data_IF_106510622239
#
_entry.id   IF_106510622239
#
_cell.length_a   1.000
_cell.length_b   1.000
_cell.length_c   1.000
_cell.angle_alpha   90.00
_cell.angle_beta   90.00
_cell.angle_gamma   90.00
#
_symmetry.space_group_name_H-M   'P 1'
#
loop_
_entity.id
_entity.type
_entity.pdbx_description
1 polymer ?
#
# COMPACT_ATOMS: atom_id res chain seq x y z
N UNK A 1 10.37 -11.75 -4.70
CA UNK A 1 10.54 -10.13 -4.49
C UNK A 1 9.69 -9.60 -5.85
N UNK A 2 8.96 -8.88 -6.21
CA UNK A 2 8.56 -7.90 -7.33
C UNK A 2 9.10 -6.57 -7.46
N UNK A 3 8.46 -5.33 -6.46
CA UNK A 3 8.78 -4.39 -6.34
C UNK A 3 8.78 -3.64 -7.31
N UNK A 4 7.86 -3.43 -7.97
CA UNK A 4 7.66 -2.83 -9.60
C UNK A 4 8.04 -3.48 -10.60
N UNK A 5 9.28 -3.89 -10.65
CA UNK A 5 9.65 -4.36 -12.05
C UNK A 5 8.74 -5.41 -12.36
N UNK A 6 8.32 -5.91 -12.24
CA UNK A 6 7.52 -7.14 -12.51
C UNK A 6 5.71 -7.03 -13.02
N UNK A 7 5.77 -5.49 -13.01
CA UNK A 7 4.34 -5.22 -13.38
C UNK A 7 4.22 -5.20 -14.41
N UNK A 8 5.62 -4.12 -15.31
CA UNK A 8 5.59 -3.96 -16.51
C UNK A 8 5.85 -5.41 -17.56
N UNK A 9 4.96 -5.54 -18.63
CA UNK A 9 5.54 -6.18 -19.41
C UNK A 9 6.70 -6.38 -20.66
N UNK A 10 7.17 -7.54 -20.25
CA UNK A 10 8.77 -7.19 -20.61
C UNK A 10 8.46 -8.07 -22.53
N UNK A 11 9.40 -7.89 -23.06
CA UNK A 11 9.58 -8.13 -24.73
C UNK A 11 9.97 -9.97 -24.61
N UNK A 12 10.99 -10.27 -23.59
CA UNK A 12 10.82 -11.58 -23.39
C UNK A 12 9.95 -12.42 -23.16
N UNK A 13 8.94 -12.03 -22.88
CA UNK A 13 7.78 -12.84 -22.35
C UNK A 13 7.23 -13.14 -23.49
N UNK A 14 6.72 -12.31 -24.20
CA UNK A 14 6.07 -12.25 -25.63
C UNK A 14 6.87 -12.62 -26.36
N UNK A 15 8.03 -12.91 -26.95
CA UNK A 15 8.72 -13.98 -27.38
C UNK A 15 9.03 -15.04 -26.98
N UNK A 16 8.64 -15.69 -25.76
CA UNK A 16 8.55 -16.99 -25.09
C UNK A 16 7.39 -17.39 -25.44
N UNK A 17 6.02 -16.94 -25.27
CA UNK A 17 4.73 -17.57 -26.16
C UNK A 17 4.95 -17.41 -26.98
N UNK A 18 5.48 -16.56 -28.23
CA UNK A 18 5.93 -16.81 -29.68
C UNK A 18 6.52 -18.12 -30.25
N UNK A 19 7.38 -18.05 -29.22
CA UNK A 19 8.43 -19.35 -29.54
C UNK A 19 7.98 -20.57 -29.69
N UNK A 20 7.66 -20.37 -28.65
CA UNK A 20 6.72 -21.89 -27.88
C UNK A 20 5.55 -22.47 -28.77
N UNK A 21 4.59 -21.18 -29.32
CA UNK A 21 3.49 -21.71 -30.44
C UNK A 21 4.22 -22.26 -31.95
N UNK A 22 5.61 -21.65 -31.69
CA UNK A 22 6.42 -22.12 -33.14
C UNK A 22 6.98 -23.34 -33.20
N UNK A 23 7.50 -23.65 -31.92
CA UNK A 23 8.26 -25.17 -31.42
C UNK A 23 7.10 -25.73 -31.54
N UNK A 24 6.03 -25.85 -30.49
CA UNK A 24 4.93 -26.55 -30.05
C UNK A 24 5.36 -27.23 -28.66
N UNK A 25 6.48 -26.99 -28.16
CA UNK A 25 6.93 -26.96 -26.63
C UNK A 25 7.03 -26.23 -25.99
N UNK A 26 7.18 -26.13 -24.63
CA UNK A 26 7.34 -25.11 -23.49
C UNK A 26 8.82 -25.08 -23.75
N UNK A 27 8.62 -23.13 -23.68
CA UNK A 27 10.11 -22.40 -23.97
C UNK A 27 10.26 -21.73 -22.85
N UNK A 28 11.31 -21.85 -22.18
CA UNK A 28 11.71 -21.33 -20.72
C UNK A 28 12.33 -20.12 -21.11
N UNK A 29 12.65 -19.13 -20.14
CA UNK A 29 13.68 -18.16 -20.60
C UNK A 29 13.83 -17.80 -18.55
N UNK A 30 14.90 -17.16 -18.68
CA UNK A 30 15.43 -16.38 -17.39
C UNK A 30 17.01 -15.56 -17.63
N UNK A 31 16.51 -14.37 -17.28
CA UNK A 31 17.86 -13.49 -17.54
C UNK A 31 18.85 -13.68 -16.24
N UNK A 32 19.86 -13.60 -16.40
CA UNK A 32 20.84 -13.00 -15.38
C UNK A 32 20.58 -11.56 -14.51
N UNK A 33 21.76 -11.50 -13.92
CA UNK A 33 22.04 -10.04 -13.12
C UNK A 33 22.16 -8.85 -14.31
N UNK A 34 23.37 -9.57 -14.97
CA UNK A 34 23.72 -8.08 -15.83
C UNK A 34 22.58 -7.85 -16.88
N UNK A 35 21.98 -8.73 -17.60
CA UNK A 35 20.94 -8.31 -18.58
C UNK A 35 19.75 -7.97 -17.64
N UNK A 36 19.53 -8.00 -16.38
CA UNK A 36 19.13 -7.67 -15.45
C UNK A 36 18.96 -5.88 -15.35
N UNK A 37 19.86 -5.74 -15.25
CA UNK A 37 20.52 -4.51 -15.02
C UNK A 37 20.52 -3.18 -16.32
N UNK A 38 20.62 -4.56 -17.61
CA UNK A 38 20.80 -3.84 -19.16
C UNK A 38 19.03 -3.45 -19.72
N UNK A 39 18.31 -4.47 -18.89
CA UNK A 39 17.52 -4.92 -19.54
C UNK A 39 15.91 -4.15 -19.01
N UNK A 40 15.58 -4.01 -17.34
CA UNK A 40 14.74 -3.95 -16.59
C UNK A 40 13.97 -2.92 -17.17
N UNK A 41 12.60 -2.18 -16.46
CA UNK A 41 12.56 -1.30 -15.85
C UNK A 41 13.10 -0.42 -15.41
N UNK A 42 13.56 0.59 -15.23
CA UNK A 42 14.00 1.51 -14.08
C UNK A 42 13.60 2.51 -13.12
N UNK A 43 13.76 2.97 -12.53
CA UNK A 43 12.79 3.81 -11.81
C UNK A 43 13.29 5.49 -11.00
N UNK A 44 12.59 6.38 -10.69
CA UNK A 44 13.08 7.60 -10.34
C UNK A 44 12.83 8.44 -11.56
N UNK A 45 14.34 8.67 -12.03
CA UNK A 45 14.62 9.44 -12.50
C UNK A 45 13.96 11.00 -13.25
N UNK A 46 13.95 11.77 -12.15
CA UNK A 46 12.89 13.01 -11.87
C UNK A 46 14.15 14.29 -11.74
N UNK A 47 14.38 14.88 -12.53
CA UNK A 47 15.06 16.38 -12.45
C UNK A 47 14.24 17.40 -12.12
N UNK A 48 13.62 17.67 -11.26
CA UNK A 48 13.11 18.71 -10.67
C UNK A 48 13.63 19.92 -9.79
N UNK A 49 13.17 21.13 -10.27
CA UNK A 49 13.26 22.76 -9.88
C UNK A 49 12.16 22.55 -8.91
N UNK A 50 12.58 23.45 -7.43
CA UNK A 50 11.22 23.27 -6.50
C UNK A 50 11.46 24.75 -6.07
N UNK A 51 10.22 25.31 -5.39
CA UNK A 51 10.49 26.74 -4.81
C UNK A 51 9.67 26.68 -3.71
N UNK A 52 9.83 26.85 -2.72
CA UNK A 52 8.65 27.22 -1.41
C UNK A 52 8.51 28.63 -0.52
N UNK A 53 7.30 28.96 -0.36
CA UNK A 53 7.37 30.45 -0.15
C UNK A 53 6.99 30.30 1.17
N UNK A 54 7.54 31.14 2.33
CA UNK A 54 7.18 31.22 3.74
C UNK A 54 6.70 32.73 3.95
N UNK A 55 5.49 32.56 4.81
CA UNK A 55 5.63 33.93 5.72
C UNK A 55 6.91 34.34 6.80
N UNK A 56 6.71 35.84 7.52
CA UNK A 56 7.47 35.74 8.24
C UNK A 56 7.04 35.12 9.62
N UNK A 57 6.02 34.52 10.39
CA UNK A 57 6.14 33.44 10.65
C UNK A 57 6.25 32.20 10.67
N UNK A 58 7.11 31.92 9.41
CA UNK A 58 7.18 30.48 8.73
C UNK A 58 5.92 29.67 8.34
N UNK A 59 5.25 30.14 8.02
CA UNK A 59 3.94 29.42 7.52
C UNK A 59 4.45 29.21 5.91
N UNK A 60 3.65 27.83 5.71
CA UNK A 60 3.96 28.08 3.87
C UNK A 60 3.05 28.47 3.58
N UNK A 61 3.65 29.26 2.21
CA UNK A 61 2.48 30.14 1.27
C UNK A 61 2.26 29.60 0.19
N UNK A 62 2.96 29.10 -0.46
CA UNK A 62 2.70 28.20 -1.77
C UNK A 62 3.81 27.22 -2.10
N UNK A 63 3.93 26.57 -3.18
CA UNK A 63 5.17 25.67 -3.63
C UNK A 63 5.07 25.50 -5.27
N UNK A 64 6.23 26.11 -5.97
CA UNK A 64 5.74 25.74 -7.38
C UNK A 64 6.61 24.70 -8.02
N UNK A 65 6.72 23.91 -8.58
CA UNK A 65 7.61 22.55 -9.14
C UNK A 65 7.83 22.43 -11.04
N UNK A 66 8.72 22.21 -11.27
CA UNK A 66 8.97 21.81 -12.95
C UNK A 66 9.75 20.79 -12.68
N UNK A 67 9.25 19.64 -12.91
CA UNK A 67 10.09 18.20 -13.45
C UNK A 67 10.04 18.10 -14.72
N UNK A 68 11.26 17.48 -15.23
CA UNK A 68 11.89 16.84 -16.05
C UNK A 68 11.86 15.06 -16.12
N UNK A 69 11.23 14.02 -16.39
CA UNK A 69 10.70 12.92 -16.05
C UNK A 69 11.17 12.29 -17.17
N UNK A 70 12.26 11.50 -17.19
CA UNK A 70 13.37 10.34 -18.12
C UNK A 70 12.04 9.33 -18.74
N UNK A 71 11.42 9.28 -19.78
CA UNK A 71 10.46 7.59 -20.20
C UNK A 71 11.59 6.72 -20.58
N UNK A 72 12.95 6.89 -20.70
CA UNK A 72 13.91 5.95 -21.20
C UNK A 72 13.20 6.22 -23.18
N UNK A 73 13.46 5.19 -23.95
CA UNK A 73 13.46 4.83 -25.38
C UNK A 73 12.29 4.62 -25.48
N UNK A 74 11.62 4.28 -24.71
CA UNK A 74 9.61 3.68 -25.29
C UNK A 74 9.35 3.94 -23.72
N UNK A 75 7.62 4.78 -23.88
CA UNK A 75 6.75 4.66 -22.81
C UNK A 75 6.68 3.27 -22.12
N UNK A 76 6.57 3.28 -21.07
CA UNK A 76 6.38 1.74 -20.76
C UNK A 76 4.78 2.25 -19.94
N UNK A 77 4.49 0.99 -19.24
CA UNK A 77 2.80 0.81 -18.45
C UNK A 77 2.52 1.97 -17.84
N UNK A 78 3.56 2.43 -16.94
CA UNK A 78 2.97 3.53 -15.85
C UNK A 78 4.18 4.43 -16.03
N UNK A 79 5.04 4.90 -17.25
CA UNK A 79 5.60 5.95 -17.12
C UNK A 79 5.58 7.17 -17.42
N UNK A 80 4.19 7.30 -17.56
CA UNK A 80 3.62 8.73 -17.79
C UNK A 80 2.81 8.82 -16.46
N UNK A 81 2.65 7.68 -15.75
CA UNK A 81 1.47 7.96 -14.51
C UNK A 81 2.65 8.29 -13.22
N UNK A 82 3.35 7.61 -12.77
CA UNK A 82 4.44 7.61 -12.25
C UNK A 82 4.64 9.59 -12.23
N UNK A 83 5.41 10.20 -12.76
CA UNK A 83 5.99 11.61 -12.77
C UNK A 83 4.59 12.43 -12.87
N UNK A 84 3.05 12.29 -12.97
CA UNK A 84 1.95 12.46 -13.33
C UNK A 84 1.04 12.76 -11.89
N UNK A 85 0.14 11.81 -11.79
CA UNK A 85 -1.01 11.68 -10.81
C UNK A 85 -0.03 10.61 -9.74
N UNK A 86 0.91 9.74 -9.68
CA UNK A 86 1.09 9.37 -8.69
C UNK A 86 2.28 10.43 -7.98
N UNK A 87 2.99 11.32 -8.32
CA UNK A 87 3.80 12.25 -7.85
C UNK A 87 3.19 13.88 -7.78
N UNK A 88 2.99 14.48 -8.38
CA UNK A 88 2.15 15.93 -8.21
C UNK A 88 1.28 16.12 -7.20
N UNK A 89 0.40 14.84 -7.18
CA UNK A 89 -1.16 14.67 -6.04
C UNK A 89 -0.44 14.89 -4.62
N UNK A 90 0.61 14.51 -4.67
CA UNK A 90 1.71 14.17 -3.22
C UNK A 90 1.97 15.22 -3.30
N UNK A 91 2.42 16.44 -4.00
CA UNK A 91 3.11 17.71 -3.68
C UNK A 91 2.64 18.13 -2.22
N UNK A 92 1.72 17.99 -1.48
CA UNK A 92 1.06 18.72 -0.33
C UNK A 92 1.70 18.10 0.98
N UNK A 93 2.17 16.91 0.51
CA UNK A 93 3.47 16.08 1.57
C UNK A 93 1.80 15.81 2.97
N UNK A 94 2.65 16.10 4.26
CA UNK A 94 1.88 16.22 5.07
C UNK A 94 1.16 17.72 5.48
N UNK A 95 1.60 18.56 4.46
CA UNK A 95 1.42 19.81 4.97
C UNK A 95 0.69 20.73 4.39
N UNK A 96 0.34 21.94 5.27
CA UNK A 96 -1.19 22.85 5.09
C UNK A 96 -0.98 23.71 4.14
N UNK A 97 -0.53 23.35 2.80
CA UNK A 97 0.21 24.15 1.37
C UNK A 97 -1.22 24.73 1.30
N UNK A 98 -0.99 26.07 0.82
CA UNK A 98 -2.69 26.93 0.47
C UNK A 98 -2.64 26.83 -1.45
N UNK A 99 -1.35 26.54 -1.85
CA UNK A 99 -1.40 27.10 -3.27
C UNK A 99 -0.13 25.71 -3.87
N UNK A 100 -0.06 24.75 -4.68
CA UNK A 100 0.78 24.46 -5.61
C UNK A 100 0.59 24.52 -6.83
N UNK A 101 1.39 24.87 -7.97
CA UNK A 101 2.04 24.89 -9.31
C UNK A 101 3.01 23.44 -9.40
N UNK A 102 2.45 22.32 -10.11
CA UNK A 102 3.13 21.69 -10.57
C UNK A 102 2.71 21.29 -12.24
N UNK A 103 4.31 21.20 -12.99
CA UNK A 103 4.53 21.06 -14.47
C UNK A 103 5.43 20.05 -14.35
N UNK A 104 5.11 18.85 -15.64
CA UNK A 104 5.88 17.82 -15.13
C UNK A 104 5.89 17.58 -17.59
N UNK A 105 7.36 17.87 -18.22
CA UNK A 105 7.57 17.45 -19.18
C UNK A 105 8.18 16.05 -18.99
N UNK A 106 7.43 15.06 -19.74
CA UNK A 106 7.94 13.56 -20.14
C UNK A 106 8.87 13.50 -21.13
N UNK A 107 10.27 13.16 -21.30
CA UNK A 107 11.33 13.30 -22.15
C UNK A 107 11.67 11.42 -22.14
N UNK A 108 11.68 11.48 -24.16
CA UNK A 108 12.42 10.35 -24.17
C UNK A 108 14.07 10.59 -24.28
N UNK A 109 14.61 9.26 -24.33
CA UNK A 109 16.15 9.19 -23.86
C UNK A 109 16.62 7.68 -24.32
N UNK A 110 18.07 7.76 -24.39
CA UNK A 110 18.40 6.27 -25.13
C UNK A 110 19.06 5.63 -24.12
N UNK A 111 17.56 5.06 -23.11
CA UNK A 111 18.23 4.24 -21.63
C UNK A 111 16.93 3.63 -21.47
N UNK A 112 16.91 2.42 -21.03
CA UNK A 112 16.01 1.27 -21.04
C UNK A 112 14.82 2.25 -20.39
N UNK A 113 13.76 2.03 -20.83
CA UNK A 113 12.56 2.38 -20.17
C UNK A 113 12.44 2.62 -18.27
N UNK A 114 11.90 3.61 -17.82
CA UNK A 114 11.74 4.15 -16.50
C UNK A 114 10.03 3.64 -16.29
N UNK A 115 9.70 3.18 -15.02
CA UNK A 115 8.45 2.35 -14.51
C UNK A 115 8.42 2.61 -13.12
N UNK A 116 7.76 1.84 -12.44
CA UNK A 116 7.45 1.73 -11.32
C UNK A 116 8.73 0.46 -10.58
N UNK A 117 9.42 1.90 -9.84
CA UNK A 117 9.83 0.62 -8.74
C UNK A 117 9.35 1.32 -7.40
N UNK A 118 8.81 0.40 -6.35
CA UNK A 118 8.33 0.95 -4.90
C UNK A 118 8.04 2.34 -4.42
N UNK A 119 6.83 2.78 -4.23
CA UNK A 119 6.45 3.72 -4.67
C UNK A 119 5.61 4.20 -5.61
N UNK A 120 7.09 4.72 -6.28
CA UNK A 120 6.69 5.25 -7.98
C UNK A 120 6.01 6.65 -7.60
N UNK A 121 6.81 7.08 -7.84
CA UNK A 121 6.22 8.61 -8.27
C UNK A 121 6.01 9.47 -6.45
N UNK A 122 5.67 8.59 -5.73
CA UNK A 122 5.68 9.38 -3.95
C UNK A 122 7.14 9.61 -3.73
N UNK A 123 7.74 8.00 -3.92
CA UNK A 123 9.57 8.87 -3.00
C UNK A 123 10.19 10.15 -3.90
N UNK A 124 9.67 10.30 -4.72
CA UNK A 124 9.87 11.75 -5.63
C UNK A 124 9.41 12.74 -4.52
N UNK A 125 8.07 13.06 -4.16
CA UNK A 125 7.51 13.94 -3.74
C UNK A 125 7.67 14.00 -2.59
N UNK A 126 8.06 12.98 -1.63
CA UNK A 126 8.10 12.97 -0.02
C UNK A 126 9.84 13.45 -0.32
N UNK A 127 10.39 12.85 -1.59
CA UNK A 127 12.07 13.33 -1.50
C UNK A 127 11.77 14.68 -1.80
N UNK A 128 11.47 15.18 -2.43
CA UNK A 128 11.52 17.05 -2.73
C UNK A 128 10.91 17.73 -1.64
N UNK A 129 9.57 17.73 -1.41
CA UNK A 129 9.35 18.40 0.14
C UNK A 129 9.97 17.90 1.32
N UNK A 130 10.48 16.74 1.60
CA UNK A 130 11.59 16.96 2.34
C UNK A 130 13.21 17.28 2.61
N UNK A 131 13.59 17.53 1.39
CA UNK A 131 14.24 18.32 1.22
C UNK A 131 14.16 19.86 0.63
N UNK A 132 13.50 20.43 0.45
CA UNK A 132 13.03 21.52 0.22
C UNK A 132 12.36 22.12 2.20
N UNK A 133 12.12 21.41 2.96
CA UNK A 133 11.27 21.45 4.66
C UNK A 133 12.70 21.71 5.18
N UNK A 134 13.91 20.84 4.83
CA UNK A 134 15.20 20.47 5.54
C UNK A 134 16.39 22.04 5.14
N UNK A 135 15.98 22.55 4.15
CA UNK A 135 16.68 23.38 3.10
C UNK A 135 16.47 25.25 4.13
N UNK A 136 14.55 24.69 4.04
CA UNK A 136 14.11 26.08 4.68
C UNK A 136 14.54 26.21 6.32
N UNK A 137 14.23 25.33 6.74
CA UNK A 137 15.00 25.41 7.96
C UNK A 137 16.16 25.75 8.48
N UNK A 138 16.81 25.41 7.48
CA UNK A 138 18.64 26.08 7.78
C UNK A 138 18.34 27.41 7.08
N UNK A 139 17.44 28.10 6.15
CA UNK A 139 17.68 28.98 5.65
C UNK A 139 17.03 30.33 6.53
N UNK A 140 15.98 29.65 7.45
CA UNK A 140 15.02 30.64 8.38
C UNK A 140 15.87 30.45 9.94
N UNK A 141 16.73 29.53 10.06
CA UNK A 141 17.66 29.41 11.12
C UNK A 141 16.42 28.45 12.49
N UNK A 142 15.29 27.73 11.91
CA UNK A 142 14.68 26.95 12.87
C UNK A 142 15.12 25.58 12.89
N UNK A 143 14.89 24.89 14.10
CA UNK A 143 14.33 23.56 14.66
C UNK A 143 13.81 22.78 13.18
N UNK A 144 14.11 22.44 12.49
CA UNK A 144 13.56 21.23 11.09
C UNK A 144 12.58 20.54 11.61
N UNK A 145 12.15 19.59 12.81
CA UNK A 145 11.30 18.94 13.39
C UNK A 145 10.02 20.21 13.47
N UNK A 146 10.57 21.58 14.55
CA UNK A 146 9.17 22.55 14.59
C UNK A 146 8.67 23.50 13.14
N UNK A 147 9.37 23.25 12.35
CA UNK A 147 9.36 23.95 11.34
C UNK A 147 7.56 23.09 10.49
N UNK A 148 8.40 21.60 10.33
CA UNK A 148 7.20 21.08 9.92
C UNK A 148 6.00 20.81 10.71
N UNK A 149 6.18 20.98 12.28
CA UNK A 149 4.87 20.78 13.18
C UNK A 149 4.02 22.06 12.93
N UNK A 150 4.95 23.46 12.49
CA UNK A 150 4.34 24.87 12.29
C UNK A 150 2.80 24.49 11.07
N UNK A 151 3.34 24.09 10.36
CA UNK A 151 2.77 23.58 8.94
C UNK A 151 1.78 22.50 8.69
N UNK A 152 2.06 21.37 10.00
CA UNK A 152 1.02 20.33 9.00
C UNK A 152 -0.26 20.30 9.14
N UNK A 153 -0.72 19.78 8.64
CA UNK A 153 -2.29 19.04 8.03
C UNK A 153 -2.70 19.04 9.79
N UNK A 154 -3.74 19.54 10.25
CA UNK A 154 -3.99 19.07 11.50
C UNK A 154 -5.52 19.30 11.69
N UNK A 155 -6.31 18.69 10.70
CA UNK A 155 -7.97 19.04 10.56
C UNK A 155 -8.15 18.17 9.37
N UNK A 156 -8.99 16.78 9.73
CA UNK A 156 -9.57 15.80 8.87
C UNK A 156 -11.00 15.66 8.35
N UNK A 157 -11.55 15.12 7.35
CA UNK A 157 -10.83 15.29 5.86
C UNK A 157 -10.24 16.91 5.57
N UNK A 158 -9.02 16.04 4.91
CA UNK A 158 -8.56 17.54 4.63
C UNK A 158 -8.37 17.19 2.95
N UNK A 159 -8.87 18.62 2.02
CA UNK A 159 -8.55 18.64 0.71
C UNK A 159 -7.58 19.37 0.54
N UNK A 160 -6.35 18.74 0.03
CA UNK A 160 -5.05 19.63 -1.43
C UNK A 160 -5.79 20.04 -1.78
N UNK A 161 -4.55 20.99 -2.36
CA UNK A 161 -5.17 21.71 -3.58
C UNK A 161 -4.43 20.88 -5.12
N UNK A 162 -4.12 19.66 -4.60
CA UNK A 162 -3.77 18.69 -5.69
C UNK A 162 -4.01 17.76 -5.69
N UNK A 163 -5.48 17.64 -5.95
CA UNK A 163 -6.43 16.57 -5.69
C UNK A 163 -6.59 15.43 -5.00
N UNK A 164 -5.59 14.95 -4.13
CA UNK A 164 -6.03 13.86 -2.83
C UNK A 164 -6.61 14.98 -1.67
N UNK A 165 -8.12 13.59 -1.51
CA UNK A 165 -8.45 14.56 -0.05
C UNK A 165 -8.29 13.24 1.37
N UNK A 166 -7.50 13.33 2.20
CA UNK A 166 -6.78 12.97 3.10
C UNK A 166 -8.19 12.36 4.19
N UNK A 167 -8.62 11.24 4.77
CA UNK A 167 -9.19 10.63 5.13
C UNK A 167 -9.22 11.56 6.70
N UNK A 168 -7.73 10.86 7.73
CA UNK A 168 -7.39 10.89 9.20
C UNK A 168 -6.24 10.88 9.02
N UNK A 169 -5.49 11.53 10.12
CA UNK A 169 -4.26 11.21 10.64
C UNK A 169 -3.91 12.14 11.92
N UNK A 170 -2.92 11.29 12.37
CA UNK A 170 -2.01 12.60 13.67
C UNK A 170 -0.43 12.48 13.64
N UNK A 171 -0.10 13.76 12.19
CA UNK A 171 1.37 13.69 11.88
C UNK A 171 2.47 13.89 13.35
N UNK A 172 1.58 15.05 14.18
CA UNK A 172 2.22 14.69 15.29
C UNK A 172 2.88 13.92 15.64
N UNK A 173 1.40 12.63 16.18
CA UNK A 173 2.10 11.62 16.97
C UNK A 173 3.15 10.94 16.56
N UNK A 174 2.94 10.51 15.17
CA UNK A 174 4.41 9.76 14.49
C UNK A 174 5.87 11.04 14.50
N UNK A 175 5.84 12.31 14.32
CA UNK A 175 6.85 12.86 14.68
C UNK A 175 7.08 12.53 16.16
N UNK A 176 6.62 13.04 17.36
CA UNK A 176 6.63 12.61 18.52
C UNK A 176 7.21 11.14 19.27
N UNK A 177 7.02 10.44 18.82
CA UNK A 177 7.22 9.14 18.72
C UNK A 177 8.89 8.75 17.55
N UNK A 178 8.91 9.31 16.81
CA UNK A 178 10.22 9.36 15.93
C UNK A 178 11.65 9.92 16.88
N UNK A 179 11.16 11.28 17.55
CA UNK A 179 11.92 12.19 17.97
C UNK A 179 12.28 11.49 19.17
N UNK A 180 11.06 10.80 19.92
CA UNK A 180 11.60 10.39 21.23
C UNK A 180 12.29 9.35 21.27
N UNK A 181 12.39 8.43 20.02
CA UNK A 181 12.76 7.00 19.96
C UNK A 181 14.61 7.44 20.02
N UNK A 182 14.55 7.95 18.88
CA UNK A 182 15.79 8.74 18.26
C UNK A 182 17.02 9.66 19.29
N UNK A 183 16.13 9.84 20.12
CA UNK A 183 16.36 10.90 21.43
C UNK A 183 17.09 11.88 20.81
N UNK A 184 16.38 12.79 19.77
CA UNK A 184 16.13 13.61 19.40
C UNK A 184 16.89 15.13 20.68
N UNK A 185 16.66 15.73 21.35
CA UNK A 185 16.80 16.43 22.54
C UNK A 185 18.09 16.34 22.41
N UNK A 186 18.75 14.86 22.86
CA UNK A 186 20.84 15.11 22.80
C UNK A 186 21.07 15.03 21.44
N UNK A 187 20.64 15.45 20.57
CA UNK A 187 21.52 15.31 19.24
C UNK A 187 22.38 16.17 19.35
N UNK A 188 22.49 17.85 19.73
CA UNK A 188 23.30 18.73 19.99
C UNK A 188 24.73 17.91 20.56
N UNK A 189 24.63 17.44 22.14
CA UNK A 189 25.51 16.95 22.38
C UNK A 189 26.37 15.82 21.80
N UNK A 190 26.06 14.77 21.11
CA UNK A 190 26.42 14.17 20.26
C UNK A 190 27.22 14.30 18.76
N UNK A 191 26.70 15.30 18.50
CA UNK A 191 27.07 16.12 17.19
C UNK A 191 28.42 17.05 18.05
N UNK A 192 28.13 17.72 18.78
CA UNK A 192 29.59 18.33 19.66
C UNK A 192 31.05 17.44 19.60
N UNK A 193 30.30 15.91 20.16
CA UNK A 193 30.99 14.96 20.96
C UNK A 193 31.80 14.42 19.51
N UNK A 194 30.90 14.10 17.97
CA UNK A 194 31.80 13.41 16.94
C UNK A 194 32.69 14.54 16.44
N UNK A 195 32.43 16.02 16.80
CA UNK A 195 33.34 17.13 15.99
C UNK A 195 34.27 17.51 17.10
N UNK A 196 34.69 16.79 18.12
CA UNK A 196 35.86 16.83 19.13
C UNK A 196 36.89 15.61 18.65
N UNK A 197 36.08 14.73 17.93
CA UNK A 197 36.85 13.28 17.22
C UNK A 197 37.04 13.45 16.31
N UNK A 198 37.04 14.94 15.11
CA UNK A 198 37.25 14.76 13.94
C UNK A 198 36.21 14.50 13.30
N UNK A 199 35.30 14.18 13.67
CA UNK A 199 33.64 13.87 12.16
C UNK A 199 33.26 14.40 12.42
N UNK A 200 32.25 14.50 11.13
CA UNK A 200 30.85 15.28 10.75
C UNK A 200 29.57 14.56 11.40
N UNK A 201 28.85 14.96 12.33
CA UNK A 201 27.43 14.05 12.23
C UNK A 201 26.27 15.24 11.78
N UNK A 202 25.20 14.29 11.56
CA UNK A 202 24.50 14.97 10.83
C UNK A 202 22.62 14.15 11.22
N UNK A 203 21.52 14.89 11.26
CA UNK A 203 20.37 14.34 12.15
C UNK A 203 19.63 14.41 10.77
N UNK A 204 18.99 13.74 10.05
CA UNK A 204 17.80 14.10 9.19
C UNK A 204 16.29 13.65 9.59
N UNK A 205 15.14 14.49 9.11
CA UNK A 205 13.98 14.66 9.58
C UNK A 205 13.07 14.19 8.55
N UNK A 206 12.20 13.48 7.89
CA UNK A 206 11.55 12.98 6.87
C UNK A 206 10.01 12.66 7.34
N UNK A 207 9.26 13.22 7.15
CA UNK A 207 7.92 13.05 7.13
C UNK A 207 7.34 12.90 6.41
N UNK A 208 6.73 11.76 6.05
CA UNK A 208 6.18 11.84 4.44
C UNK A 208 4.62 10.88 4.49
N UNK A 209 3.80 11.09 3.74
CA UNK A 209 2.67 10.29 3.19
C UNK A 209 2.33 10.22 2.22
N UNK A 210 1.95 9.20 1.96
CA UNK A 210 1.46 7.78 0.66
C UNK A 210 0.20 7.75 0.36
N UNK A 211 -0.23 7.93 -1.04
CA UNK A 211 -1.44 7.83 -1.31
C UNK A 211 -1.59 5.71 -1.78
N UNK A 212 -1.89 5.12 -0.92
CA UNK A 212 -2.01 3.62 -1.42
C UNK A 212 -3.20 3.39 -1.80
N UNK A 213 -3.48 2.13 -2.44
CA UNK A 213 -4.91 1.57 -3.03
C UNK A 213 -5.43 1.90 -3.88
N UNK A 214 -4.32 2.73 -5.11
CA UNK A 214 -4.70 3.57 -6.08
C UNK A 214 -6.19 3.71 -6.66
N UNK A 215 -7.03 3.97 -6.29
CA UNK A 215 -8.34 4.18 -6.41
C UNK A 215 -9.33 5.07 -5.42
N UNK A 216 -10.07 5.68 -6.10
CA UNK A 216 -11.27 4.84 -6.40
C UNK A 216 -10.99 5.09 -8.62
N UNK A 217 -11.55 3.94 -9.00
CA UNK A 217 -11.64 3.73 -10.64
C UNK A 217 -12.18 5.13 -11.36
N UNK A 218 -13.67 5.75 -10.59
CA UNK A 218 -13.65 6.88 -11.29
C UNK A 218 -12.69 7.98 -11.28
N UNK A 219 -12.25 8.35 -10.31
CA UNK A 219 -11.03 9.27 -10.05
C UNK A 219 -9.61 9.42 -10.87
N UNK A 220 -8.84 7.90 -10.94
CA UNK A 220 -8.02 7.86 -11.74
C UNK A 220 -8.51 7.65 -13.07
N UNK A 221 -9.88 7.15 -13.68
CA UNK A 221 -10.29 7.38 -15.37
C UNK A 221 -10.48 8.47 -15.52
N UNK A 222 -10.38 9.50 -14.51
CA UNK A 222 -10.29 10.82 -14.98
C UNK A 222 -9.23 11.89 -14.85
N UNK A 223 -8.04 11.13 -14.64
CA UNK A 223 -6.33 11.56 -14.82
C UNK A 223 -6.35 10.52 -16.07
N UNK A 224 -6.95 10.05 -16.82
CA UNK A 224 -6.61 9.14 -17.90
C UNK A 224 -6.09 7.57 -17.66
N UNK A 225 -6.17 7.02 -16.77
CA UNK A 225 -6.60 5.83 -16.20
C UNK A 225 -7.28 4.83 -17.34
N UNK A 226 -6.43 4.07 -18.64
CA UNK A 226 -7.05 2.90 -19.28
C UNK A 226 -8.05 1.96 -18.76
N UNK A 227 -7.72 1.83 -17.12
CA UNK A 227 -8.79 0.42 -16.67
C UNK A 227 -8.43 0.97 -15.33
N UNK A 228 -9.49 0.16 -14.52
CA UNK A 228 -10.14 0.27 -13.43
C UNK A 228 -8.98 0.12 -12.35
N UNK A 229 -8.83 0.17 -11.03
CA UNK A 229 -8.36 0.13 -10.13
C UNK A 229 -8.88 -0.80 -8.77
N UNK A 230 -10.07 -0.78 -8.89
CA UNK A 230 -11.01 -2.37 -8.09
C UNK A 230 -10.11 -3.69 -7.98
N UNK A 231 -10.18 -4.84 -7.12
CA UNK A 231 -9.85 -5.82 -6.73
C UNK A 231 -11.06 -7.02 -6.81
N UNK A 232 -11.17 -7.81 -7.24
CA UNK A 232 -12.10 -8.97 -6.62
C UNK A 232 -11.69 -10.13 -5.67
N UNK A 233 -12.43 -10.84 -5.15
CA UNK A 233 -12.22 -11.91 -4.14
C UNK A 233 -13.46 -12.75 -4.44
N UNK A 234 -13.03 -14.42 -4.43
CA UNK A 234 -13.79 -15.28 -4.07
C UNK A 234 -13.75 -16.19 -2.64
N UNK A 235 -14.55 -16.29 -1.82
CA UNK A 235 -14.57 -17.28 -0.38
C UNK A 235 -15.36 -18.14 -0.82
N UNK A 236 -14.94 -19.58 -0.47
CA UNK A 236 -15.87 -21.00 -0.36
C UNK A 236 -15.29 -21.18 1.04
N UNK A 237 -16.43 -21.67 1.47
CA UNK A 237 -16.25 -22.07 2.57
C UNK A 237 -16.47 -24.09 1.86
N UNK A 238 -15.92 -25.23 2.06
CA UNK A 238 -16.02 -26.37 1.48
C UNK A 238 -16.97 -27.10 2.09
N UNK A 239 -17.17 -28.59 2.02
CA UNK A 239 -18.05 -29.40 2.93
C UNK A 239 -17.52 -29.72 4.33
N UNK A 240 -16.65 -29.74 4.66
CA UNK A 240 -15.70 -30.40 6.01
C UNK A 240 -15.42 -28.77 6.67
N UNK A 241 -15.63 -27.90 6.40
CA UNK A 241 -15.59 -26.61 6.83
C UNK A 241 -13.97 -25.70 6.59
N UNK A 242 -13.19 -26.92 5.68
CA UNK A 242 -12.02 -25.55 5.21
C UNK A 242 -12.40 -24.28 4.38
N UNK A 243 -11.56 -23.83 4.20
CA UNK A 243 -12.09 -22.20 3.45
C UNK A 243 -10.78 -22.07 2.34
N UNK A 244 -11.28 -21.92 1.44
CA UNK A 244 -10.69 -21.05 0.13
C UNK A 244 -10.63 -19.83 -0.22
N UNK A 245 -9.36 -18.98 -0.32
CA UNK A 245 -9.86 -17.66 -0.49
C UNK A 245 -9.01 -17.54 -2.04
N UNK A 246 -10.02 -17.40 -2.66
CA UNK A 246 -9.19 -16.73 -4.35
C UNK A 246 -9.38 -15.45 -4.49
N UNK A 247 -8.39 -15.08 -5.05
CA UNK A 247 -7.62 -13.51 -4.94
C UNK A 247 -7.46 -12.99 -6.11
N UNK A 248 -7.69 -11.77 -7.05
CA UNK A 248 -6.94 -11.18 -7.87
C UNK A 248 -5.47 -10.91 -7.32
N UNK A 249 -5.83 -10.27 -6.32
CA UNK A 249 -4.03 -10.25 -5.68
C UNK A 249 -3.08 -11.01 -5.72
N UNK A 250 -1.65 -10.96 -6.26
CA UNK A 250 -0.82 -11.76 -5.93
C UNK A 250 0.52 -11.48 -5.50
N UNK A 251 0.99 -12.69 -4.36
CA UNK A 251 2.00 -12.80 -3.50
C UNK A 251 3.46 -12.63 -4.46
N UNK A 252 4.50 -11.57 -3.86
CA UNK A 252 5.91 -11.50 -4.68
C UNK A 252 6.62 -12.12 -3.26
N UNK A 253 6.12 -12.00 -1.78
CA UNK A 253 6.84 -12.18 -0.65
C UNK A 253 6.52 -11.29 0.46
N UNK A 254 5.30 -10.45 0.14
CA UNK A 254 4.55 -9.83 1.17
C UNK A 254 3.52 -10.51 2.50
N UNK A 255 3.74 -11.80 2.51
CA UNK A 255 2.47 -12.46 3.21
C UNK A 255 0.98 -12.23 2.92
N UNK A 256 0.79 -12.50 2.19
CA UNK A 256 -0.59 -12.03 1.83
C UNK A 256 -1.08 -13.98 1.73
N UNK A 257 -0.60 -14.70 2.05
CA UNK A 257 -1.00 -16.14 2.28
C UNK A 257 -1.21 -16.25 3.68
N UNK A 258 -0.59 -15.37 4.97
CA UNK A 258 -0.97 -15.42 6.22
C UNK A 258 -1.84 -13.86 6.54
N UNK A 259 -1.30 -13.24 6.25
CA UNK A 259 -2.45 -11.43 6.00
C UNK A 259 -3.55 -12.45 6.22
N UNK A 260 -4.07 -12.62 4.49
CA UNK A 260 -5.72 -12.78 4.38
C UNK A 260 -6.51 -13.78 4.83
N UNK A 261 -5.13 -15.04 5.36
CA UNK A 261 -5.75 -16.01 5.80
C UNK A 261 -6.13 -15.59 7.59
N UNK A 262 -5.65 -14.43 7.87
CA UNK A 262 -5.59 -14.30 9.85
C UNK A 262 -7.08 -13.27 9.33
N UNK A 263 -7.58 -12.36 8.51
CA UNK A 263 -8.74 -11.82 8.21
C UNK A 263 -9.79 -12.65 8.97
N UNK A 264 -10.06 -13.83 7.45
CA UNK A 264 -11.02 -15.14 7.70
C UNK A 264 -10.89 -15.78 9.06
N UNK A 265 -9.47 -15.96 9.47
CA UNK A 265 -9.64 -16.89 11.22
C UNK A 265 -10.03 -16.23 12.11
N UNK A 266 -9.96 -14.65 11.90
CA UNK A 266 -10.06 -13.98 13.62
C UNK A 266 -11.40 -13.54 13.19
N UNK A 267 -12.14 -13.59 12.12
CA UNK A 267 -13.52 -12.91 11.94
C UNK A 267 -14.83 -14.10 12.45
N UNK A 268 -14.31 -15.58 11.61
CA UNK A 268 -15.10 -16.67 12.13
C UNK A 268 -14.63 -17.59 13.16
N UNK A 269 -13.45 -16.98 14.02
CA UNK A 269 -12.79 -17.68 15.05
C UNK A 269 -12.42 -19.12 14.83
N UNK A 270 -12.04 -19.20 13.81
CA UNK A 270 -11.03 -20.76 13.32
C UNK A 270 -9.32 -20.85 13.20
N UNK A 271 -9.11 -21.96 13.51
CA UNK A 271 -7.80 -22.21 12.83
C UNK A 271 -7.29 -21.40 11.72
N UNK A 272 -5.64 -20.59 11.35
CA UNK A 272 -5.59 -20.12 10.57
C UNK A 272 -5.25 -21.06 9.15
N UNK A 273 -4.63 -22.95 10.00
CA UNK A 273 -4.48 -23.39 8.99
C UNK A 273 -5.61 -24.34 8.34
N UNK A 274 -6.74 -23.81 8.76
CA UNK A 274 -8.19 -24.12 8.41
C UNK A 274 -8.62 -23.34 6.78
N UNK A 275 -8.12 -22.24 6.63
CA UNK A 275 -8.15 -21.31 5.50
C UNK A 275 -6.50 -21.22 4.52
N UNK A 276 -7.16 -21.35 3.21
CA UNK A 276 -6.01 -21.39 2.39
C UNK A 276 -5.83 -20.14 1.03
N UNK A 277 -5.32 -20.42 0.41
CA UNK A 277 -5.14 -18.96 -0.28
C UNK A 277 -5.01 -19.51 -1.97
N UNK A 278 -5.75 -19.36 -2.98
CA UNK A 278 -5.47 -19.38 -4.54
C UNK A 278 -5.41 -18.01 -5.12
N UNK A 279 -4.08 -18.15 -5.58
CA UNK A 279 -4.03 -16.80 -6.43
C UNK A 279 -2.63 -16.76 -7.56
N UNK A 280 -2.53 -16.37 -8.77
CA UNK A 280 -1.66 -15.88 -9.40
C UNK A 280 -2.21 -17.23 -10.87
N UNK A 281 -2.94 -18.15 -10.75
CA UNK A 281 -3.53 -18.80 -11.41
C UNK A 281 -4.98 -18.23 -11.87
N UNK A 282 -4.75 -17.66 -13.45
CA UNK A 282 -6.18 -17.04 -13.97
C UNK A 282 -7.18 -17.94 -14.77
N UNK A 283 -6.78 -19.25 -14.54
CA UNK A 283 -7.95 -20.32 -14.60
C UNK A 283 -9.02 -20.54 -13.09
N UNK A 284 -8.25 -20.23 -12.39
CA UNK A 284 -8.97 -20.81 -10.94
C UNK A 284 -9.78 -19.22 -10.83
N UNK A 285 -8.83 -18.43 -10.75
CA UNK A 285 -9.44 -16.90 -9.73
C UNK A 285 -9.75 -16.03 -10.49
N UNK A 286 -10.84 -15.09 -9.94
CA UNK A 286 -11.45 -14.31 -11.03
C UNK A 286 -10.53 -13.02 -11.53
N UNK A 287 -11.11 -12.09 -12.33
CA UNK A 287 -9.94 -11.37 -13.08
C UNK A 287 -9.86 -10.44 -11.91
N UNK A 288 -8.75 -10.16 -11.99
CA UNK A 288 -7.96 -9.02 -10.57
C UNK A 288 -7.02 -8.09 -11.25
N UNK A 289 -6.62 -6.41 -10.60
CA UNK A 289 -6.03 -5.64 -10.78
C UNK A 289 -4.30 -5.86 -10.03
N UNK A 290 -4.20 -6.77 -9.29
CA UNK A 290 -2.84 -7.68 -8.86
C UNK A 290 -2.17 -6.86 -7.61
N UNK A 291 -1.13 -6.94 -7.62
CA UNK A 291 -0.56 -6.27 -6.17
C UNK A 291 0.77 -5.13 -6.60
N UNK A 292 0.53 -4.11 -6.29
CA UNK A 292 1.77 -2.80 -6.94
C UNK A 292 0.56 -1.97 -5.73
N UNK A 293 0.89 -0.68 -6.35
CA UNK A 293 0.75 0.47 -5.23
C UNK A 293 0.28 0.68 -3.55
N UNK A 294 0.90 -0.34 -2.92
CA UNK A 294 0.19 -0.98 -2.03
C UNK A 294 -1.08 -1.35 -1.11
N UNK A 295 -1.52 -1.85 -2.79
CA UNK A 295 -3.02 -1.84 -2.59
C UNK A 295 -3.81 -2.98 -2.13
N UNK A 296 -2.93 -4.25 -2.19
CA UNK A 296 -3.15 -5.16 -1.88
C UNK A 296 -4.31 -5.43 -0.75
N UNK A 297 -4.03 -5.20 0.19
CA UNK A 297 -4.80 -5.25 1.37
C UNK A 297 -6.52 -3.93 1.63
N UNK A 298 -5.91 -2.86 1.14
CA UNK A 298 -6.76 -2.17 1.11
C UNK A 298 -7.94 -2.38 0.09
N UNK A 299 -7.35 -2.83 -1.34
CA UNK A 299 -8.19 -3.20 -1.94
C UNK A 299 -9.25 -4.61 -1.65
N UNK A 300 -7.79 -5.67 -2.16
CA UNK A 300 -8.27 -7.23 -2.10
C UNK A 300 -8.30 -7.57 -1.00
N UNK A 301 -7.77 -7.12 0.11
CA UNK A 301 -8.49 -7.62 1.25
C UNK A 301 -10.08 -7.21 1.47
N UNK A 302 -10.24 -6.16 1.52
CA UNK A 302 -11.56 -5.17 1.36
C UNK A 302 -12.45 -6.13 0.52
N UNK A 303 -12.13 -6.23 -0.45
CA UNK A 303 -12.80 -7.45 -1.21
C UNK A 303 -13.13 -9.18 -0.86
N UNK A 304 -12.12 -10.06 -0.49
CA UNK A 304 -11.65 -10.73 1.05
C UNK A 304 -12.93 -10.62 2.02
N UNK A 305 -12.92 -9.50 2.87
CA UNK A 305 -13.93 -8.94 3.60
C UNK A 305 -15.57 -8.60 3.49
N UNK A 306 -15.45 -8.34 1.76
CA UNK A 306 -17.32 -8.51 1.50
C UNK A 306 -17.62 -9.54 1.02
N UNK A 307 -16.62 -10.89 0.30
CA UNK A 307 -17.22 -12.04 -0.11
C UNK A 307 -17.42 -12.60 1.06
N UNK A 308 -16.42 -11.89 2.25
CA UNK A 308 -16.82 -13.16 3.70
C UNK A 308 -18.11 -12.45 4.81
N UNK A 309 -18.60 -11.15 4.22
CA UNK A 309 -19.92 -10.47 4.74
C UNK A 309 -20.86 -11.46 4.16
N UNK A 310 -20.83 -11.51 2.87
CA UNK A 310 -21.79 -12.29 1.95
C UNK A 310 -21.99 -14.16 2.59
N UNK A 311 -20.67 -14.37 2.81
CA UNK A 311 -20.41 -16.02 3.41
C UNK A 311 -21.29 -15.93 5.05
N UNK A 312 -20.92 -15.20 5.30
CA UNK A 312 -21.80 -14.84 7.08
C UNK A 312 -23.35 -14.84 6.94
N UNK A 313 -23.84 -13.93 5.91
CA UNK A 313 -25.28 -13.57 5.89
C UNK A 313 -25.95 -14.76 5.61
N UNK A 314 -25.71 -16.00 4.23
CA UNK A 314 -25.66 -17.13 3.81
C UNK A 314 -25.72 -18.45 5.19
N UNK A 315 -24.85 -18.27 5.85
CA UNK A 315 -24.10 -19.25 7.05
C UNK A 315 -25.37 -18.78 8.37
N UNK A 316 -25.53 -18.15 8.49
CA UNK A 316 -26.15 -17.01 9.73
C UNK A 316 -27.72 -17.90 9.34
N UNK A 317 -28.29 -17.62 7.71
CA UNK A 317 -29.87 -17.67 7.73
C UNK A 317 -29.80 -19.44 7.93
N UNK A 318 -28.90 -20.37 7.11
CA UNK A 318 -28.51 -21.49 7.55
C UNK A 318 -28.70 -22.05 8.92
N UNK A 319 -27.92 -21.97 9.85
CA UNK A 319 -27.85 -21.54 11.00
C UNK A 319 -28.81 -21.30 11.75
N UNK A 320 -29.33 -20.56 11.58
CA UNK A 320 -31.04 -19.65 12.25
C UNK A 320 -32.06 -21.00 11.96
N UNK A 321 -32.18 -20.95 10.74
CA UNK A 321 -33.04 -22.11 10.17
C UNK A 321 -33.02 -23.58 10.97
N UNK A 322 -32.52 -24.20 11.12
CA UNK A 322 -31.99 -25.27 11.73
C UNK A 322 -33.06 -25.25 12.91
N UNK A 323 -32.57 -24.45 13.95
CA UNK A 323 -32.43 -24.38 15.51
C UNK A 323 -34.20 -23.40 15.63
N UNK A 324 -34.56 -23.31 14.30
CA UNK A 324 -36.10 -21.81 14.25
C UNK A 324 -36.14 -21.18 15.28
N UNK A 325 -34.35 -20.66 15.79
CA UNK A 325 -34.39 -18.82 15.73
C UNK A 325 -34.32 -17.95 14.76
N UNK A 326 -34.23 -16.71 15.30
CA UNK A 326 -33.91 -15.13 14.03
C UNK A 326 -32.51 -15.32 13.60
N UNK A 327 -32.42 -15.25 12.69
CA UNK A 327 -30.79 -14.75 12.19
C UNK A 327 -30.34 -13.47 12.72
N UNK A 328 -31.18 -12.46 13.57
CA UNK A 328 -30.41 -11.60 14.15
C UNK A 328 -29.88 -11.79 15.88
N UNK A 329 -30.61 -13.12 15.83
CA UNK A 329 -29.89 -13.67 17.27
C UNK A 329 -28.79 -14.95 17.09
N UNK A 330 -28.34 -15.06 15.86
CA UNK A 330 -26.93 -15.95 15.72
C UNK A 330 -25.82 -14.60 15.89
N UNK A 331 -24.85 -15.33 16.31
CA UNK A 331 -23.65 -14.82 16.67
C UNK A 331 -22.63 -15.73 16.24
N UNK A 332 -21.38 -15.98 15.93
CA UNK A 332 -19.94 -16.11 15.24
C UNK A 332 -19.50 -16.22 16.16
N UNK A 333 -18.53 -17.34 17.39
CA UNK A 333 -17.67 -17.33 18.01
C UNK A 333 -17.03 -18.53 18.01
N UNK A 334 -15.79 -18.79 17.44
CA UNK A 334 -14.63 -19.74 18.21
C UNK A 334 -15.51 -20.84 16.98
N UNK A 335 -15.59 -20.54 16.09
CA UNK A 335 -15.90 -21.54 14.73
C UNK A 335 -17.37 -21.88 14.83
N UNK A 336 -18.24 -21.35 15.72
CA UNK A 336 -19.63 -22.06 16.08
C UNK A 336 -20.76 -20.63 15.69
N UNK A 337 -21.86 -21.08 15.27
CA UNK A 337 -22.49 -20.10 15.50
C UNK A 337 -24.06 -20.24 16.18
N UNK A 338 -23.89 -19.37 17.31
CA UNK A 338 -24.51 -19.50 18.57
C UNK A 338 -26.20 -18.60 18.38
N UNK A 339 -26.93 -19.43 18.93
CA UNK A 339 -28.22 -18.59 18.93
C UNK A 339 -28.19 -17.98 20.85
N UNK A 340 -28.08 -16.66 20.80
CA UNK A 340 -27.85 -15.46 21.92
C UNK A 340 -29.19 -15.91 22.83
N UNK A 341 -28.23 -15.93 23.82
CA UNK A 341 -29.54 -16.12 25.17
C UNK A 341 -29.93 -17.73 25.34
N UNK A 342 -28.95 -18.83 24.55
CA UNK A 342 -29.15 -19.91 24.67
C UNK A 342 -28.27 -20.92 24.39
N UNK A 343 -28.20 -22.34 25.26
CA UNK A 343 -27.24 -23.17 24.47
C UNK A 343 -27.25 -24.12 23.37
N UNK A 344 -27.92 -23.29 22.01
CA UNK A 344 -28.33 -23.96 21.00
C UNK A 344 -26.88 -23.22 20.46
N UNK A 345 -26.07 -24.06 19.50
CA UNK A 345 -24.54 -23.90 18.27
C UNK A 345 -24.69 -24.98 17.39
N UNK A 346 -24.31 -24.30 16.22
CA UNK A 346 -23.78 -25.14 15.42
C UNK A 346 -22.40 -24.87 15.03
N UNK A 347 -21.39 -26.19 15.24
CA UNK A 347 -20.17 -25.75 14.53
C UNK A 347 -20.05 -25.31 12.73
N UNK A 348 -18.79 -24.50 12.70
CA UNK A 348 -18.98 -24.27 10.80
C UNK A 348 -19.05 -25.47 10.11
N UNK A 349 -18.28 -26.78 10.23
CA UNK A 349 -18.45 -27.54 9.23
C UNK A 349 -20.14 -28.29 9.31
N UNK A 350 -20.91 -28.30 10.69
CA UNK A 350 -22.17 -28.55 10.11
C UNK A 350 -23.16 -27.53 9.29
N UNK A 351 -22.85 -26.49 9.51
CA UNK A 351 -23.29 -25.14 8.48
C UNK A 351 -23.04 -25.52 7.30
N UNK A 352 -21.91 -25.50 7.17
CA UNK A 352 -21.25 -26.25 5.85
C UNK A 352 -21.81 -27.07 4.99
N UNK A 353 -22.15 -28.28 5.77
CA UNK A 353 -22.31 -29.19 5.17
C UNK A 353 -23.46 -29.03 5.02
N UNK A 354 -24.72 -28.58 5.49
CA UNK A 354 -25.74 -28.10 5.50
C UNK A 354 -25.92 -27.68 4.53
N UNK A 355 -25.36 -26.65 4.01
CA UNK A 355 -25.52 -25.67 2.54
C UNK A 355 -25.36 -26.70 1.38
N UNK A 356 -24.02 -27.38 0.97
CA UNK A 356 -24.44 -28.61 0.40
C UNK A 356 -25.21 -30.02 0.52
N UNK A 357 -25.90 -30.28 1.30
CA UNK A 357 -26.88 -31.04 1.13
C UNK A 357 -28.31 -30.98 0.56
N UNK A 358 -27.85 -29.60 1.28
CA UNK A 358 -29.50 -28.95 1.00
C UNK A 358 -30.76 -29.93 1.14
N UNK A 359 -31.00 -30.68 2.27
CA UNK A 359 -31.93 -30.97 2.76
C UNK A 359 -32.92 -30.22 3.29
N UNK A 360 -32.38 -29.47 4.38
CA UNK A 360 -32.94 -28.47 5.00
C UNK A 360 -32.50 -26.85 4.88
N UNK A 361 -32.90 -26.47 3.79
CA UNK A 361 -32.09 -24.93 3.52
C UNK A 361 -33.86 -24.28 3.62
N UNK A 362 -33.50 -22.43 4.39
CA UNK A 362 -34.50 -22.06 3.60
C UNK A 362 -35.05 -22.03 2.27
N UNK A 363 -36.72 -21.96 2.39
CA UNK A 363 -37.17 -21.48 1.12
C UNK A 363 -36.36 -20.39 0.16
N UNK A 364 -36.27 -21.23 -1.33
CA UNK A 364 -35.54 -20.28 -2.60
C UNK A 364 -33.80 -20.06 -2.22
N UNK A 365 -33.46 -20.49 -1.07
CA UNK A 365 -31.84 -20.17 -0.94
C UNK A 365 -31.63 -21.31 -2.03
N UNK A 366 -30.13 -20.89 -2.66
CA UNK A 366 -29.37 -22.15 -3.54
C UNK A 366 -28.56 -22.98 -2.68
N UNK A 367 -28.18 -23.79 -2.89
CA UNK A 367 -27.32 -24.95 -1.87
C UNK A 367 -25.40 -24.28 -2.66
N UNK A 368 -24.84 -24.93 -1.36
CA UNK A 368 -23.41 -24.10 -1.53
C UNK A 368 -23.13 -23.28 -0.43
N UNK A 369 -21.59 -22.74 0.09
CA UNK A 369 -21.47 -21.66 1.08
C UNK A 369 -20.24 -21.18 0.17
N UNK A 370 -20.24 -20.49 -0.84
CA UNK A 370 -19.38 -19.92 -1.52
C UNK A 370 -20.21 -18.50 -1.81
N UNK A 371 -18.97 -17.08 -2.06
CA UNK A 371 -19.29 -15.75 -2.12
C UNK A 371 -18.56 -15.28 -3.35
N UNK A 372 -18.23 -14.01 -3.68
CA UNK A 372 -17.94 -13.19 -4.45
C UNK A 372 -18.20 -12.07 -4.55
N UNK A 373 -16.88 -11.16 -3.98
CA UNK A 373 -17.37 -9.91 -3.97
C UNK A 373 -16.09 -8.94 -5.22
N UNK A 374 -16.41 -7.98 -5.41
CA UNK A 374 -15.77 -6.87 -6.63
C UNK A 374 -15.74 -5.26 -5.55
N UNK A 375 -14.85 -5.09 -5.70
CA UNK A 375 -14.59 -3.53 -4.39
C UNK A 375 -13.98 -2.73 -5.29
N UNK A 376 -14.32 -1.74 -5.35
CA UNK A 376 -13.67 -0.40 -5.80
C UNK A 376 -13.61 0.55 -4.85
N UNK A 377 -12.38 0.64 -4.66
CA UNK A 377 -12.82 1.85 -3.01
C UNK A 377 -12.77 3.25 -3.16
N UNK A 378 -13.64 3.84 -1.95
CA UNK A 378 -14.09 5.31 -2.56
C UNK A 378 -13.12 6.38 -2.69
N UNK A 379 -11.84 5.99 -1.88
CA UNK A 379 -10.91 6.79 -1.73
C UNK A 379 -9.67 6.05 -1.56
N UNK A 380 -8.22 6.94 -1.82
CA UNK A 380 -7.12 6.17 -1.38
C UNK A 380 -7.49 6.02 0.29
N UNK A 381 -6.22 5.21 0.70
CA UNK A 381 -5.78 5.50 1.86
C UNK A 381 -4.29 6.22 2.24
N UNK A 382 -4.52 6.97 3.15
CA UNK A 382 -2.89 7.80 3.38
C UNK A 382 -2.20 7.21 4.58
N UNK A 383 -1.90 6.52 4.48
CA UNK A 383 -0.77 6.23 5.58
C UNK A 383 0.39 7.02 5.84
N UNK A 384 0.91 7.21 6.69
CA UNK A 384 1.81 8.23 7.13
C UNK A 384 3.07 8.02 8.54
N UNK A 385 4.36 8.88 8.37
CA UNK A 385 5.30 8.65 8.84
C UNK A 385 6.02 9.41 9.49
N UNK A 386 7.27 9.36 10.23
CA UNK A 386 8.01 10.16 10.41
C UNK A 386 9.39 9.21 10.68
N UNK A 387 10.40 9.53 9.55
CA UNK A 387 11.52 9.00 9.81
C UNK A 387 12.50 9.48 10.27
N UNK A 388 13.37 9.50 11.24
CA UNK A 388 15.23 9.90 11.90
C UNK A 388 16.06 9.63 11.45
N UNK A 389 16.82 9.71 10.76
CA UNK A 389 18.29 8.80 10.82
C UNK A 389 19.58 9.95 11.30
N UNK A 390 20.41 9.10 11.92
CA UNK A 390 21.67 9.79 12.55
C UNK A 390 22.60 9.43 11.49
N UNK A 391 23.32 10.12 11.27
CA UNK A 391 24.44 9.67 10.04
C UNK A 391 25.97 10.21 10.43
N UNK A 392 26.85 9.86 10.49
CA UNK A 392 28.36 10.38 10.70
C UNK A 392 29.05 10.05 9.46
N UNK A 393 30.19 11.22 9.40
CA UNK A 393 30.65 11.04 8.27
C UNK A 393 32.52 11.71 8.32
N UNK A 394 32.85 10.94 7.91
CA UNK A 394 34.96 11.40 7.60
C UNK A 394 34.82 12.21 6.96
N UNK A 395 35.20 13.34 7.14
CA UNK A 395 35.59 14.69 6.17
C UNK A 395 36.48 14.18 5.64
N UNK A 396 37.61 13.71 6.04
CA UNK A 396 38.99 13.29 4.85
C UNK A 396 38.64 12.10 3.91
N UNK A 397 37.67 11.01 3.97
CA UNK A 397 37.72 10.25 3.24
C UNK A 397 36.08 10.40 2.55
N UNK A 398 35.33 10.88 3.09
CA UNK A 398 33.70 11.15 2.52
C UNK A 398 33.02 9.55 3.20
N UNK A 399 33.53 8.88 3.92
CA UNK A 399 32.96 7.52 4.84
C UNK A 399 31.85 7.54 5.48
N UNK A 400 30.71 7.34 5.30
CA UNK A 400 29.42 7.71 5.61
C UNK A 400 28.97 5.96 6.30
N UNK A 401 28.55 6.60 7.77
CA UNK A 401 28.03 5.29 8.54
C UNK A 401 26.89 5.68 9.05
N UNK A 402 25.89 4.85 9.07
CA UNK A 402 24.66 4.79 10.03
C UNK A 402 25.29 5.04 11.25
N UNK A 403 24.23 5.92 12.21
CA UNK A 403 24.61 6.02 13.81
C UNK A 403 23.49 5.22 14.28
N UNK A 404 21.97 5.84 13.95
CA UNK A 404 20.62 5.22 14.08
C UNK A 404 19.63 5.72 13.29
N UNK A 405 18.80 4.53 12.56
CA UNK A 405 17.57 5.17 11.75
C UNK A 405 16.21 4.55 12.25
N UNK A 406 15.59 5.32 12.87
CA UNK A 406 13.72 5.66 13.49
C UNK A 406 13.08 5.77 12.65
N UNK A 407 12.04 4.71 12.36
CA UNK A 407 10.95 4.94 11.70
C UNK A 407 9.75 4.82 12.61
N UNK A 408 8.96 5.70 12.49
CA UNK A 408 7.66 5.93 12.91
C UNK A 408 6.32 5.90 11.97
N UNK A 409 5.69 4.74 11.71
CA UNK A 409 4.56 4.69 10.51
C UNK A 409 3.15 4.76 11.72
N UNK A 410 2.39 5.16 10.91
CA UNK A 410 1.06 4.75 11.07
C UNK A 410 0.39 4.03 9.52
N UNK A 411 0.00 2.87 9.51
CA UNK A 411 -0.98 2.18 8.75
C UNK A 411 -2.20 2.35 9.21
N UNK A 412 -3.08 2.49 10.33
CA UNK A 412 -3.87 2.20 10.47
C UNK A 412 -3.94 1.11 11.20
N UNK A 413 -5.05 0.17 11.38
CA UNK A 413 -4.77 -1.20 12.15
C UNK A 413 -4.59 -2.53 11.06
N UNK A 414 -3.30 -2.76 12.07
CA UNK A 414 -2.32 -3.71 11.70
C UNK A 414 -2.91 -4.85 11.60
N UNK A 415 -2.43 -5.98 10.62
CA UNK A 415 -3.18 -7.08 10.81
C UNK A 415 -2.23 -8.76 11.11
N UNK A 416 -0.85 -7.87 11.22
CA UNK A 416 0.13 -8.67 11.17
C UNK A 416 1.22 -7.98 11.43
N UNK A 417 1.22 -7.42 12.73
CA UNK A 417 2.91 -6.17 12.82
C UNK A 417 4.28 -7.09 12.56
N UNK A 418 4.48 -8.26 12.61
CA UNK A 418 5.82 -9.13 12.46
C UNK A 418 6.20 -9.22 10.88
N UNK A 419 4.91 -9.08 9.83
CA UNK A 419 4.81 -9.01 8.59
C UNK A 419 4.84 -7.20 8.06
N UNK A 420 4.45 -6.02 9.07
CA UNK A 420 4.67 -4.88 8.92
C UNK A 420 6.64 -4.29 9.14
N UNK A 421 7.05 -4.75 10.24
CA UNK A 421 8.57 -5.15 10.74
C UNK A 421 9.04 -5.77 9.49
#
# INVERSE_FOLDING_TARGET
GGFGSKIFIYPEEMVCLWASKKVSRPVKWTGDRSEAFLTDAHGRDHISKAEMAFDKDNKILGLRVKTHANFGAYMSLFSSSVPTYLYATLLSGQYAIPTIYAEVMGVYTNTTPVDAYRGAGRPEASYLLERLMETAARQLQVDPAELRRKNFVTQFPHQTPVIMAYDTGDFNASLDAAMKAIGYAGFASRKAKAKSEGKLRGIGVSCYIEACGIAPSKAVGSLGAGVGLWESAEVRVNPVGTIEILTGSHSHGQGHETTFSQLIAERLGVPISQVSIVHGDTDKVQFGMGTYGSRSIAVGGAAIVKAMEKVEAKAKKIAAHQPEASEADIIIENGEFKVTGTDKSLALPMVALAAYTAHNLPDGMEPGLKETAFYDPSNFTFPAGAYICELEADPKTGKTSFVNFVAADDFGRLINPMIVE
#
